data_IF_798700593205
#
_entry.id   IF_798700593205
#
_cell.length_a   1.000
_cell.length_b   1.000
_cell.length_c   1.000
_cell.angle_alpha   90.00
_cell.angle_beta   90.00
_cell.angle_gamma   90.00
#
_symmetry.space_group_name_H-M   'P 1'
#
loop_
_entity.id
_entity.type
_entity.pdbx_description
1 polymer ?
#
# COMPACT_ATOMS: atom_id res chain seq x y z
N UNK A 1 7.69 1.46 -20.20
CA UNK A 1 6.99 0.58 -19.24
C UNK A 1 7.44 0.85 -17.85
N UNK A 2 8.49 1.03 -17.35
CA UNK A 2 8.66 1.46 -16.19
C UNK A 2 8.22 2.84 -15.56
N UNK A 3 8.30 3.93 -16.59
CA UNK A 3 7.21 4.71 -16.36
C UNK A 3 5.82 4.27 -15.57
N UNK A 4 5.26 3.47 -16.23
CA UNK A 4 4.09 3.18 -16.02
C UNK A 4 3.72 2.32 -14.77
N UNK A 5 4.31 1.37 -14.56
CA UNK A 5 4.73 0.87 -13.43
C UNK A 5 5.23 1.28 -11.85
N UNK A 6 6.00 2.64 -12.55
CA UNK A 6 6.36 3.79 -11.15
C UNK A 6 4.72 4.74 -11.26
N UNK A 7 4.31 5.09 -11.69
CA UNK A 7 3.08 6.00 -11.43
C UNK A 7 1.92 4.81 -10.61
N UNK A 8 1.87 3.14 -10.84
CA UNK A 8 1.31 2.34 -9.84
C UNK A 8 1.11 2.33 -8.63
N UNK A 9 3.25 2.20 -8.34
CA UNK A 9 3.51 2.37 -7.04
C UNK A 9 3.27 3.43 -6.96
N UNK A 10 3.02 4.68 -6.96
CA UNK A 10 2.86 6.05 -5.95
C UNK A 10 1.66 5.68 -6.21
N UNK A 11 0.75 5.50 -6.65
CA UNK A 11 -0.71 5.23 -6.60
C UNK A 11 -1.14 3.85 -5.39
N UNK A 12 -0.30 3.04 -5.70
CA UNK A 12 -0.31 1.96 -4.38
C UNK A 12 -0.29 2.27 -3.21
N UNK A 13 1.20 3.48 -3.00
CA UNK A 13 1.41 4.10 -1.77
C UNK A 13 0.67 4.92 -1.59
N UNK A 14 0.07 5.85 -1.98
CA UNK A 14 -1.66 6.66 -1.87
C UNK A 14 -2.20 5.93 -1.55
N UNK A 15 -2.91 4.86 -1.69
CA UNK A 15 -4.04 4.08 -1.71
C UNK A 15 -4.33 3.52 0.04
N UNK A 16 -3.01 3.30 0.17
CA UNK A 16 -2.28 3.05 2.16
C UNK A 16 -2.59 4.25 2.99
N UNK A 17 -1.74 5.07 1.85
CA UNK A 17 -2.33 6.33 3.29
C UNK A 17 -3.33 7.51 3.15
N UNK A 18 -4.24 7.21 2.45
CA UNK A 18 -5.74 7.55 2.20
C UNK A 18 -6.12 6.82 3.09
N UNK A 19 -5.81 5.25 2.97
CA UNK A 19 -6.78 4.12 3.74
C UNK A 19 -6.37 4.67 5.34
N UNK A 20 -4.91 5.03 5.97
CA UNK A 20 -5.20 5.18 7.42
C UNK A 20 -4.71 6.30 7.45
N UNK A 21 -4.76 7.21 7.02
CA UNK A 21 -4.33 9.04 7.66
C UNK A 21 -5.30 9.81 7.28
N UNK A 22 -5.72 10.93 7.79
CA UNK A 22 -6.72 11.85 7.41
C UNK A 22 -5.76 13.13 7.94
N UNK A 23 -6.36 14.17 7.43
CA UNK A 23 -6.30 15.67 6.97
C UNK A 23 -7.12 16.38 8.08
N UNK A 24 -6.56 17.33 9.17
CA UNK A 24 -7.45 18.05 9.66
C UNK A 24 -6.85 19.34 9.26
N UNK A 25 -7.90 21.21 9.10
CA UNK A 25 -7.41 22.35 8.82
C UNK A 25 -8.11 22.71 10.20
N UNK A 26 -6.64 23.47 10.87
CA UNK A 26 -7.27 24.17 11.32
C UNK A 26 -6.76 25.78 11.32
N UNK A 27 -7.66 26.93 10.89
CA UNK A 27 -7.08 27.74 10.25
C UNK A 27 -6.16 28.40 9.33
N UNK A 28 -6.50 27.57 8.06
CA UNK A 28 -6.15 27.47 6.98
C UNK A 28 -4.94 26.35 7.50
N UNK A 29 -4.36 25.58 8.47
CA UNK A 29 -2.99 25.04 8.47
C UNK A 29 -3.33 23.65 8.16
N UNK A 30 -2.79 22.45 7.46
CA UNK A 30 -2.80 21.20 7.54
C UNK A 30 -2.09 20.52 8.23
N UNK A 31 -2.75 19.54 8.81
CA UNK A 31 -2.31 18.74 9.67
C UNK A 31 -2.67 17.01 9.53
N UNK A 32 -1.57 16.48 9.08
CA UNK A 32 -2.01 14.71 9.00
C UNK A 32 -1.15 13.91 9.81
N UNK A 33 -2.15 12.85 10.10
CA UNK A 33 -2.01 12.37 11.16
C UNK A 33 -2.43 10.82 10.71
N UNK A 34 -2.11 10.04 11.57
CA UNK A 34 -2.72 8.54 11.00
C UNK A 34 -4.14 8.35 12.31
N UNK A 35 -4.79 7.87 11.74
CA UNK A 35 -6.20 8.26 11.85
C UNK A 35 -6.77 6.54 12.42
N UNK A 36 -6.86 6.46 13.75
CA UNK A 36 -6.96 5.10 14.45
C UNK A 36 -8.44 5.01 13.97
N UNK A 37 -9.35 5.61 14.10
CA UNK A 37 -11.14 5.81 14.08
C UNK A 37 -11.61 5.87 12.55
N UNK A 38 -10.85 6.00 11.89
CA UNK A 38 -11.58 6.11 10.41
C UNK A 38 -10.57 5.01 9.43
N UNK A 39 -9.72 4.43 9.95
CA UNK A 39 -8.88 3.52 9.52
C UNK A 39 -9.92 2.44 8.41
N UNK A 40 -9.16 2.86 6.98
CA UNK A 40 -10.13 1.76 6.27
C UNK A 40 -9.40 0.81 5.30
N UNK A 41 -8.02 0.55 5.81
CA UNK A 41 -7.08 -0.27 5.34
C UNK A 41 -7.38 -1.73 4.75
N UNK A 42 -7.78 -2.19 3.97
CA UNK A 42 -8.49 -3.74 3.53
C UNK A 42 -7.62 -4.37 2.66
N UNK A 43 -7.99 -5.90 2.66
CA UNK A 43 -6.89 -6.60 1.79
C UNK A 43 -6.64 -6.14 0.61
N UNK A 44 -8.00 -5.85 -0.29
CA UNK A 44 -7.95 -5.39 -1.53
C UNK A 44 -6.71 -3.81 -1.98
N UNK A 45 -6.37 -3.29 -1.00
CA UNK A 45 -5.31 -2.60 -0.93
C UNK A 45 -4.09 -3.23 -0.77
N UNK A 46 -3.82 -3.84 0.09
CA UNK A 46 -2.50 -4.75 0.18
C UNK A 46 -2.27 -5.57 -1.60
N UNK A 47 -3.70 -6.32 -1.72
CA UNK A 47 -3.42 -7.31 -2.87
C UNK A 47 -2.48 -6.25 -3.90
N UNK A 48 -3.16 -5.41 -4.09
CA UNK A 48 -3.19 -4.19 -5.02
C UNK A 48 -1.50 -3.68 -5.11
N UNK A 49 -1.07 -3.65 -3.86
CA UNK A 49 0.10 -3.24 -3.81
C UNK A 49 1.41 -4.44 -4.65
N UNK A 50 0.58 -5.65 -3.55
CA UNK A 50 1.33 -6.91 -3.83
C UNK A 50 1.77 -7.03 -5.59
N UNK A 51 0.44 -6.95 -6.21
CA UNK A 51 0.80 -7.06 -7.64
C UNK A 51 1.05 -6.07 -8.45
N UNK A 52 1.61 -4.56 -7.93
CA UNK A 52 2.24 -3.82 -8.31
C UNK A 52 3.51 -4.25 -7.84
N UNK A 53 4.45 -4.74 -7.25
CA UNK A 53 5.75 -5.40 -6.65
C UNK A 53 6.15 -6.06 -7.47
N UNK A 54 4.81 -6.84 -8.03
CA UNK A 54 5.49 -8.55 -8.69
C UNK A 54 5.59 -8.49 -10.35
N UNK A 55 5.10 -7.33 -10.40
CA UNK A 55 4.93 -6.33 -12.28
C UNK A 55 6.41 -5.98 -12.02
N UNK A 56 6.86 -5.10 -11.30
CA UNK A 56 7.71 -4.72 -10.99
C UNK A 56 8.88 -5.71 -11.05
N UNK A 57 9.43 -6.02 -9.92
CA UNK A 57 10.23 -6.96 -9.90
C UNK A 57 10.76 -7.79 -11.42
N UNK A 58 9.05 -8.17 -12.12
CA UNK A 58 9.72 -8.97 -13.06
C UNK A 58 10.14 -8.15 -14.25
N UNK A 59 9.84 -6.66 -14.55
CA UNK A 59 10.17 -5.84 -15.32
C UNK A 59 11.54 -5.28 -15.06
N UNK A 60 11.87 -5.29 -14.06
CA UNK A 60 13.38 -5.03 -13.65
C UNK A 60 14.07 -5.94 -13.89
N UNK A 61 14.10 -7.27 -13.87
CA UNK A 61 14.62 -8.32 -14.60
C UNK A 61 14.52 -8.33 -16.17
N UNK A 62 13.66 -7.95 -16.52
CA UNK A 62 13.69 -7.83 -18.30
C UNK A 62 14.38 -6.59 -19.03
N UNK A 63 14.62 -5.66 -18.11
CA UNK A 63 15.34 -4.34 -18.47
C UNK A 63 16.71 -4.97 -18.02
N UNK A 64 17.01 -5.23 -16.80
CA UNK A 64 18.34 -5.95 -16.76
C UNK A 64 18.60 -6.99 -18.24
N UNK A 65 18.04 -7.53 -18.23
CA UNK A 65 18.35 -8.61 -19.77
C UNK A 65 18.11 -7.61 -20.44
N UNK A 66 17.93 -7.15 -21.23
CA UNK A 66 17.14 -6.44 -22.48
C UNK A 66 18.67 -4.93 -22.38
N UNK A 67 19.08 -4.86 -21.50
CA UNK A 67 20.58 -3.77 -21.50
C UNK A 67 21.29 -5.00 -21.62
N UNK A 68 21.70 -5.22 -20.49
CA UNK A 68 23.28 -6.61 -21.11
C UNK A 68 23.32 -7.06 -22.65
N UNK A 69 22.09 -7.71 -22.93
CA UNK A 69 21.91 -7.65 -24.43
C UNK A 69 22.26 -7.09 -25.34
N UNK A 70 21.87 -5.92 -25.53
CA UNK A 70 22.08 -4.43 -26.02
C UNK A 70 23.65 -4.25 -25.57
N UNK A 71 23.97 -4.28 -24.86
CA UNK A 71 25.98 -4.12 -24.48
C UNK A 71 25.46 -2.37 -23.61
N UNK A 72 24.41 -2.00 -23.42
CA UNK A 72 24.27 -0.97 -22.50
C UNK A 72 23.79 -1.26 -21.21
N UNK A 73 24.04 -2.12 -20.52
CA UNK A 73 23.75 -2.44 -19.18
C UNK A 73 25.73 -1.80 -18.43
N UNK A 74 25.23 -1.07 -17.90
CA UNK A 74 26.02 -0.13 -16.55
C UNK A 74 26.13 -0.77 -15.17
N UNK A 75 27.26 -0.83 -14.61
CA UNK A 75 27.72 -0.90 -13.16
C UNK A 75 26.42 -0.36 -12.49
N UNK A 76 25.99 1.26 -12.70
CA UNK A 76 25.27 1.77 -11.92
C UNK A 76 24.13 1.55 -12.04
N UNK A 77 23.64 1.38 -13.19
CA UNK A 77 22.09 0.33 -13.26
C UNK A 77 22.00 -0.69 -12.78
N UNK A 78 22.89 -1.82 -12.81
CA UNK A 78 23.09 -3.07 -12.28
C UNK A 78 22.63 -3.14 -10.56
N UNK A 79 23.94 -2.50 -10.03
CA UNK A 79 24.33 -2.00 -8.88
C UNK A 79 22.52 -1.53 -8.16
N UNK A 80 22.32 -0.44 -8.95
CA UNK A 80 20.56 0.35 -8.54
C UNK A 80 19.44 -0.93 -8.31
N UNK A 81 19.19 -1.57 -9.90
CA UNK A 81 18.02 -2.51 -9.60
C UNK A 81 18.15 -3.70 -8.33
N UNK A 82 19.78 -4.29 -7.92
CA UNK A 82 20.63 -5.13 -7.46
C UNK A 82 19.77 -4.85 -5.73
N UNK A 83 19.43 -3.42 -5.67
CA UNK A 83 19.55 -3.08 -4.63
C UNK A 83 18.50 -3.19 -4.06
N UNK A 84 17.26 -3.41 -4.83
CA UNK A 84 15.75 -3.05 -4.60
C UNK A 84 15.37 -4.78 -4.39
N UNK A 85 15.16 -4.67 -2.89
CA UNK A 85 14.56 -5.44 -2.35
C UNK A 85 13.22 -6.16 -2.29
N UNK A 86 12.59 -6.40 -3.07
CA UNK A 86 10.76 -6.08 -3.22
C UNK A 86 10.52 -7.43 -1.99
N UNK A 87 11.18 -8.84 -1.67
CA UNK A 87 11.12 -9.72 -1.02
C UNK A 87 10.93 -9.39 0.32
N UNK A 88 11.68 -8.44 0.73
CA UNK A 88 11.55 -7.55 2.38
C UNK A 88 10.69 -6.69 2.31
N UNK A 89 10.13 -5.79 1.59
CA UNK A 89 9.30 -5.18 1.48
C UNK A 89 7.90 -5.86 1.21
N UNK A 90 7.51 -7.18 0.80
CA UNK A 90 6.65 -8.24 0.80
C UNK A 90 6.22 -8.38 1.94
N UNK A 91 7.25 -8.75 3.12
CA UNK A 91 7.60 -9.50 4.49
C UNK A 91 6.84 -8.53 5.88
N UNK A 92 6.62 -6.91 5.10
CA UNK A 92 6.50 -6.05 5.92
C UNK A 92 4.60 -6.31 5.78
N UNK A 93 3.81 -6.64 4.90
CA UNK A 93 2.73 -6.93 4.99
C UNK A 93 2.43 -8.44 4.97
N UNK A 94 2.77 -9.31 5.48
CA UNK A 94 2.38 -10.66 5.88
C UNK A 94 1.54 -10.97 6.80
N UNK A 95 1.06 -12.36 6.12
CA UNK A 95 0.19 -13.04 7.01
C UNK A 95 0.13 -12.79 8.37
N UNK A 96 1.50 -12.56 8.88
CA UNK A 96 1.82 -12.35 10.56
C UNK A 96 2.08 -11.46 11.19
N UNK A 97 1.68 -9.82 10.16
CA UNK A 97 2.22 -8.28 10.53
C UNK A 97 0.58 -7.99 11.29
N UNK A 98 1.31 -6.86 12.11
CA UNK A 98 -0.67 -6.14 12.06
C UNK A 98 -0.85 -5.43 11.15
N UNK A 99 -0.15 -5.27 9.89
CA UNK A 99 -0.78 -4.62 8.67
C UNK A 99 -1.94 -5.43 8.19
N UNK A 100 -1.42 -6.85 8.37
CA UNK A 100 -2.54 -8.03 7.49
C UNK A 100 -3.31 -8.41 8.84
N UNK A 101 -3.15 -8.11 9.91
CA UNK A 101 -4.38 -8.39 10.91
C UNK A 101 -5.24 -7.27 10.78
N UNK A 102 -4.96 -5.72 10.76
CA UNK A 102 -6.05 -4.83 10.22
C UNK A 102 -6.56 -4.84 8.88
N UNK A 103 -5.65 -5.74 7.81
CA UNK A 103 -6.37 -5.07 7.00
C UNK A 103 -7.41 -5.92 6.36
N UNK A 104 -7.15 -7.84 6.82
CA UNK A 104 -8.34 -8.78 6.90
C UNK A 104 -9.82 -8.80 8.23
N UNK A 105 -9.24 -7.28 9.00
CA UNK A 105 -10.66 -7.29 9.54
C UNK A 105 -11.58 -6.94 9.29
N UNK A 106 -12.85 -7.43 8.90
CA UNK A 106 -14.15 -7.24 8.74
C UNK A 106 -15.08 -7.08 10.16
N UNK A 107 -15.64 -5.66 10.06
CA UNK A 107 -16.37 -5.33 11.39
C UNK A 107 -18.02 -6.06 11.22
N UNK A 108 -18.08 -5.83 10.07
CA UNK A 108 -19.16 -6.33 9.79
C UNK A 108 -19.51 -8.29 9.91
N UNK A 109 -18.87 -8.93 9.85
CA UNK A 109 -18.70 -10.34 10.21
C UNK A 109 -18.48 -10.68 11.97
N UNK A 110 -17.50 -9.53 12.35
CA UNK A 110 -17.23 -9.76 13.78
C UNK A 110 -18.67 -9.02 14.82
N UNK A 111 -19.37 -8.27 14.06
CA UNK A 111 -20.31 -7.82 14.43
C UNK A 111 -21.24 -8.53 14.73
N UNK A 112 -21.75 -9.50 13.53
CA UNK A 112 -22.01 -10.52 12.85
C UNK A 112 -22.30 -11.62 14.20
N UNK A 113 -20.66 -12.44 14.29
CA UNK A 113 -20.22 -13.37 15.41
C UNK A 113 -21.18 -13.07 16.79
N UNK A 114 -20.45 -12.00 17.14
CA UNK A 114 -20.92 -11.12 18.42
C UNK A 114 -22.42 -11.38 18.54
N UNK A 115 -23.17 -10.91 17.53
CA UNK A 115 -24.70 -11.13 17.96
C UNK A 115 -25.29 -12.52 18.15
N UNK A 116 -24.58 -13.43 17.12
CA UNK A 116 -24.73 -15.28 17.48
C UNK A 116 -24.05 -15.67 19.05
N UNK A 117 -22.94 -15.36 19.31
CA UNK A 117 -22.68 -15.43 20.94
C UNK A 117 -24.14 -15.34 21.75
N UNK A 118 -24.07 -13.97 21.60
CA UNK A 118 -25.57 -13.50 22.70
C UNK A 118 -26.54 -13.67 22.12
N UNK A 119 -27.23 -14.44 20.92
CA UNK A 119 -28.48 -14.62 20.84
C UNK A 119 -29.46 -15.03 21.53
N UNK A 120 -29.03 -15.37 22.92
CA UNK A 120 -30.16 -16.20 23.86
C UNK A 120 -30.63 -14.78 24.71
N UNK A 121 -29.98 -13.71 24.63
CA UNK A 121 -29.99 -12.76 25.62
C UNK A 121 -30.08 -11.57 24.69
N UNK A 122 -30.15 -11.49 23.45
CA UNK A 122 -30.63 -10.81 22.54
C UNK A 122 -32.37 -10.66 22.08
N UNK A 123 -32.69 -11.35 22.73
CA UNK A 123 -34.12 -11.84 22.49
C UNK A 123 -35.26 -10.54 22.07
N UNK A 124 -35.73 -10.28 21.12
CA UNK A 124 -36.60 -9.56 20.89
C UNK A 124 -36.75 -8.04 21.28
N UNK A 125 -37.08 -7.76 22.53
CA UNK A 125 -36.86 -5.99 23.36
C UNK A 125 -35.42 -5.47 23.45
N UNK A 126 -34.29 -6.25 23.38
CA UNK A 126 -32.96 -6.07 23.48
C UNK A 126 -32.35 -6.12 22.05
N UNK A 127 -32.54 -6.24 21.04
CA UNK A 127 -31.99 -6.89 19.91
C UNK A 127 -31.54 -5.50 19.08
N UNK A 128 -32.18 -4.86 19.32
CA UNK A 128 -31.81 -3.12 18.87
C UNK A 128 -30.37 -2.33 19.46
N UNK A 129 -30.56 -2.94 20.82
CA UNK A 129 -29.45 -2.40 21.77
C UNK A 129 -28.02 -3.70 21.79
N UNK A 130 -28.41 -4.92 21.67
CA UNK A 130 -27.09 -5.48 21.36
C UNK A 130 -26.50 -5.32 19.79
N UNK A 131 -27.24 -5.28 18.62
CA UNK A 131 -26.60 -4.55 17.63
C UNK A 131 -26.11 -3.29 17.59
N UNK A 132 -26.55 -2.30 18.26
CA UNK A 132 -24.89 -1.37 18.88
C UNK A 132 -24.46 -1.58 19.65
N UNK A 133 -24.52 -2.51 20.08
CA UNK A 133 -23.19 -3.11 20.98
C UNK A 133 -22.08 -3.84 20.46
N UNK A 134 -22.52 -4.38 19.61
CA UNK A 134 -21.78 -5.59 18.51
C UNK A 134 -21.46 -4.27 17.61
N UNK A 135 -22.13 -3.20 16.38
CA UNK A 135 -21.18 -2.46 15.90
C UNK A 135 -20.16 -1.79 16.79
N UNK A 136 -20.11 -1.33 17.84
CA UNK A 136 -19.18 -0.28 18.89
C UNK A 136 -18.38 -0.95 19.35
N UNK A 137 -18.22 -2.52 20.02
CA UNK A 137 -17.37 -3.46 20.25
C UNK A 137 -16.61 -3.67 18.45
N UNK A 138 -17.08 -4.14 17.36
CA UNK A 138 -16.64 -4.22 15.82
C UNK A 138 -15.68 -2.77 15.79
N UNK A 139 -16.23 -1.69 16.20
CA UNK A 139 -15.30 -0.52 15.79
C UNK A 139 -14.31 -0.47 17.07
N UNK A 140 -14.38 -0.44 18.05
CA UNK A 140 -13.17 -0.55 19.31
C UNK A 140 -12.14 -1.71 18.36
N UNK A 141 -12.13 -2.87 18.29
CA UNK A 141 -11.29 -4.11 17.80
C UNK A 141 -10.62 -2.96 17.07
N UNK A 142 -11.49 -2.44 15.78
CA UNK A 142 -10.57 -2.12 14.73
C UNK A 142 -9.57 -1.37 15.11
N UNK A 143 -10.02 0.36 15.93
CA UNK A 143 -9.47 1.02 16.36
C UNK A 143 -7.79 0.45 16.98
N UNK A 144 -8.01 -0.63 18.29
CA UNK A 144 -7.24 -1.46 18.58
C UNK A 144 -5.89 -1.70 17.44
N UNK A 145 -6.68 -2.50 16.35
CA UNK A 145 -5.66 -3.48 15.13
C UNK A 145 -5.23 -1.86 14.67
N UNK A 146 -5.74 -0.84 14.17
CA UNK A 146 -4.92 0.71 13.53
C UNK A 146 -4.17 1.04 14.25
N UNK A 147 -3.91 1.14 15.92
CA UNK A 147 -3.36 1.73 16.67
C UNK A 147 -1.89 0.28 16.67
N UNK A 148 -2.31 -0.62 16.71
CA UNK A 148 -1.16 -1.77 17.17
C UNK A 148 -0.28 -1.75 15.70
N UNK A 149 -1.33 -1.21 14.65
CA UNK A 149 -0.46 -1.67 13.05
C UNK A 149 -0.03 0.08 12.42
N UNK A 150 0.31 0.87 13.08
CA UNK A 150 0.73 2.75 12.96
C UNK A 150 2.12 2.73 12.53
N UNK A 151 2.81 1.71 13.87
CA UNK A 151 4.36 1.78 13.35
C UNK A 151 4.98 1.26 12.10
N UNK A 152 4.02 -0.28 11.78
CA UNK A 152 4.06 -0.87 10.65
C UNK A 152 3.86 -0.04 9.56
N UNK A 153 2.42 -0.16 9.45
CA UNK A 153 2.11 1.50 8.39
C UNK A 153 2.83 2.00 7.89
N UNK A 154 3.30 3.47 8.84
CA UNK A 154 4.38 4.36 8.94
C UNK A 154 6.01 3.76 8.02
N UNK A 155 6.42 2.51 8.93
CA UNK A 155 7.77 2.10 8.17
C UNK A 155 7.12 1.72 6.14
N UNK A 156 6.24 0.84 6.15
CA UNK A 156 5.96 0.75 4.55
C UNK A 156 5.86 1.70 4.15
N UNK A 157 5.29 2.28 4.50
CA UNK A 157 5.21 3.98 4.04
C UNK A 157 6.56 4.42 3.51
N UNK A 158 6.97 4.69 4.24
CA UNK A 158 8.74 4.94 4.20
C UNK A 158 9.66 4.29 3.07
N UNK A 159 9.13 2.79 3.35
CA UNK A 159 9.88 2.03 2.36
C UNK A 159 9.70 2.47 1.07
N UNK A 160 8.48 2.13 0.53
CA UNK A 160 7.68 2.37 -0.71
C UNK A 160 7.93 3.88 -0.96
N UNK A 161 8.50 5.12 -0.43
CA UNK A 161 9.04 6.35 -0.22
C UNK A 161 10.51 6.34 -1.01
N UNK A 162 11.02 5.27 -0.41
CA UNK A 162 12.35 5.07 -0.24
C UNK A 162 12.60 4.26 -1.84
N UNK A 163 11.75 3.29 -2.08
CA UNK A 163 11.53 2.31 -3.72
C UNK A 163 11.29 3.38 -4.79
N UNK A 164 10.34 4.26 -4.34
CA UNK A 164 10.36 5.25 -5.54
C UNK A 164 11.00 6.43 -5.52
N UNK A 165 12.17 6.82 -4.70
CA UNK A 165 13.52 7.13 -5.08
C UNK A 165 14.05 6.72 -6.07
N UNK A 166 14.13 5.39 -5.95
CA UNK A 166 15.43 4.36 -6.63
C UNK A 166 14.95 4.18 -7.85
N UNK A 167 13.49 3.78 -8.26
CA UNK A 167 12.92 3.83 -9.37
C UNK A 167 13.16 4.92 -10.17
N UNK A 168 12.98 6.21 -9.68
CA UNK A 168 13.03 7.59 -10.27
C UNK A 168 14.87 7.75 -10.67
N UNK A 169 15.69 7.26 -10.34
CA UNK A 169 17.06 7.33 -10.31
C UNK A 169 16.87 5.92 -11.58
N UNK A 170 17.12 5.09 -11.26
CA UNK A 170 17.08 4.13 -12.49
C UNK A 170 16.26 4.70 -14.10
N UNK A 171 15.02 5.50 -13.73
CA UNK A 171 14.52 5.96 -14.64
C UNK A 171 15.35 6.80 -15.74
N UNK A 172 16.41 7.72 -14.77
CA UNK A 172 16.76 8.69 -15.18
C UNK A 172 18.35 8.07 -15.91
N UNK A 173 18.71 7.04 -15.29
CA UNK A 173 19.72 6.70 -15.81
C UNK A 173 19.53 5.44 -17.41
N UNK A 174 18.25 5.08 -17.42
CA UNK A 174 18.16 4.41 -18.68
C UNK A 174 18.70 5.53 -20.23
N UNK A 175 19.03 4.94 -20.41
CA UNK A 175 19.54 5.79 -22.32
C UNK A 175 18.33 6.21 -22.77
N UNK A 176 17.69 7.09 -22.60
CA UNK A 176 16.77 7.86 -23.41
C UNK A 176 16.72 7.46 -24.97
N UNK A 177 16.32 6.35 -25.51
CA UNK A 177 15.87 5.89 -26.73
C UNK A 177 16.14 7.31 -28.02
N UNK A 178 16.53 7.68 -28.28
CA UNK A 178 17.19 9.16 -29.28
C UNK A 178 15.53 9.16 -30.08
N UNK A 179 14.86 10.46 -29.15
CA UNK A 179 13.97 11.06 -30.27
C UNK A 179 14.41 11.21 -31.29
N UNK A 180 13.40 10.31 -32.19
CA UNK A 180 13.55 10.16 -33.66
C UNK A 180 13.85 11.87 -34.36
N UNK A 181 14.78 12.10 -34.55
CA UNK A 181 14.92 13.83 -34.92
C UNK A 181 14.42 13.78 -36.60
N UNK A 182 13.79 13.24 -37.06
CA UNK A 182 13.07 12.78 -38.29
C UNK A 182 11.54 13.30 -37.62
N UNK A 183 11.29 13.06 -36.99
CA UNK A 183 10.23 13.63 -36.75
C UNK A 183 9.54 15.37 -36.32
N UNK A 184 9.75 15.80 -37.16
CA UNK A 184 9.23 17.24 -37.90
C UNK A 184 7.53 17.44 -37.36
N UNK A 185 7.35 17.53 -36.33
CA UNK A 185 5.95 18.32 -36.39
C UNK A 185 5.53 19.37 -36.62
N UNK A 186 6.40 20.20 -37.41
CA UNK A 186 6.13 21.68 -37.92
C UNK A 186 5.01 21.33 -39.39
N UNK A 187 3.86 20.96 -39.61
CA UNK A 187 2.83 20.85 -40.55
C UNK A 187 1.33 21.13 -39.56
#
# INVERSE_FOLDING_TARGET
MLRLIYSKLVNAKERIHMSTHAIADHAGNYYEYYDVHNNSLNLLTIEYLDSVLKELEDLLAIILQDLDSDGLLTDEIEKHIGNIDISNIRELYSEDTKIFELARFDEEDYATEYLQEHAIEAYDEYLNSFQETAVQEAAEKKALLAYNAEQEVTNLLKVLSGLETDIEKIINLLPSSERNPNIDNTR
#
